data_IF_809001839994
#
_entry.id   IF_809001839994
#
_cell.length_a   1.000
_cell.length_b   1.000
_cell.length_c   1.000
_cell.angle_alpha   90.00
_cell.angle_beta   90.00
_cell.angle_gamma   90.00
#
_symmetry.space_group_name_H-M   'P 1'
#
loop_
_entity.id
_entity.type
_entity.pdbx_description
1 polymer ?
#
# COMPACT_ATOMS: atom_id res chain seq x y z
N UNK A 1 3.36 15.42 -11.93
CA UNK A 1 2.44 14.32 -11.03
C UNK A 1 0.73 14.71 -10.94
N UNK A 2 0.04 13.69 -11.31
CA UNK A 2 -1.35 13.70 -11.40
C UNK A 2 -1.73 14.71 -12.38
N UNK A 3 -3.46 14.75 -12.23
CA UNK A 3 -4.36 15.72 -12.53
C UNK A 3 -4.39 16.84 -12.34
N UNK A 4 -4.04 17.03 -11.43
CA UNK A 4 -3.74 18.78 -10.48
C UNK A 4 -2.51 19.01 -11.74
N UNK A 5 -1.69 18.67 -12.10
CA UNK A 5 -0.26 19.18 -13.14
C UNK A 5 -0.88 19.03 -14.25
N UNK A 6 -1.78 18.73 -14.59
CA UNK A 6 -1.53 18.25 -16.21
C UNK A 6 -2.07 19.57 -17.00
N UNK A 7 -2.95 20.79 -16.56
CA UNK A 7 -2.36 22.20 -17.33
C UNK A 7 -1.19 22.56 -17.77
N UNK A 8 -0.24 22.23 -16.59
CA UNK A 8 1.21 22.89 -16.86
C UNK A 8 1.89 22.11 -18.31
N UNK A 9 1.39 20.41 -18.44
CA UNK A 9 1.97 19.69 -19.96
C UNK A 9 1.49 20.38 -20.96
N UNK A 10 0.34 20.78 -21.33
CA UNK A 10 -0.64 20.98 -22.36
C UNK A 10 -0.13 22.56 -22.31
N UNK A 11 0.29 23.35 -21.75
CA UNK A 11 1.19 24.63 -21.94
C UNK A 11 2.50 24.47 -22.45
N UNK A 12 3.15 24.20 -21.83
CA UNK A 12 4.17 23.58 -22.26
C UNK A 12 4.46 22.84 -23.70
N UNK A 13 3.60 22.29 -23.89
CA UNK A 13 3.86 21.66 -25.32
C UNK A 13 3.01 22.65 -26.49
N UNK A 14 2.45 23.64 -26.29
CA UNK A 14 2.22 24.59 -27.11
C UNK A 14 2.79 25.45 -26.95
N UNK A 15 3.60 26.20 -26.13
CA UNK A 15 4.31 27.44 -25.54
C UNK A 15 5.66 27.70 -25.58
N UNK A 16 6.34 26.08 -25.44
CA UNK A 16 7.68 25.68 -24.79
C UNK A 16 8.09 24.25 -25.55
N UNK A 17 8.09 24.12 -26.89
CA UNK A 17 8.43 22.65 -27.70
C UNK A 17 9.12 21.93 -27.38
N UNK A 18 10.45 22.91 -27.41
CA UNK A 18 11.56 22.06 -27.05
C UNK A 18 12.15 21.91 -25.36
N UNK A 19 10.82 22.03 -24.37
CA UNK A 19 11.38 21.35 -22.73
C UNK A 19 9.93 19.84 -23.48
N UNK A 20 11.54 18.68 -22.92
CA UNK A 20 10.78 17.62 -22.57
C UNK A 20 9.72 17.42 -21.20
N UNK A 21 8.49 17.11 -22.13
CA UNK A 21 7.69 16.73 -20.45
C UNK A 21 7.31 15.24 -20.09
N UNK A 22 7.37 15.28 -18.97
CA UNK A 22 6.93 13.76 -18.30
C UNK A 22 5.82 13.72 -17.55
N UNK A 23 4.68 12.80 -17.93
CA UNK A 23 3.98 12.99 -16.74
C UNK A 23 3.66 11.77 -16.14
N UNK A 24 3.43 11.73 -14.82
CA UNK A 24 2.90 10.22 -13.98
C UNK A 24 2.09 10.35 -13.11
N UNK A 25 0.98 9.32 -13.66
CA UNK A 25 -0.53 9.11 -12.81
C UNK A 25 -0.01 7.98 -12.11
N UNK A 26 -0.02 8.43 -10.72
CA UNK A 26 0.24 7.40 -9.43
C UNK A 26 -0.87 6.39 -9.26
N UNK A 27 -2.45 6.81 -9.68
CA UNK A 27 -3.58 6.27 -9.92
C UNK A 27 -4.43 6.79 -10.54
N UNK A 28 -4.90 6.21 -11.67
CA UNK A 28 -6.05 6.91 -12.71
C UNK A 28 -7.26 6.86 -12.04
N UNK A 29 -7.38 8.41 -11.83
CA UNK A 29 -8.27 9.29 -11.02
C UNK A 29 -10.05 8.28 -11.49
N UNK A 30 -10.35 7.74 -12.14
CA UNK A 30 -11.02 6.87 -12.87
C UNK A 30 -11.41 5.50 -12.39
N UNK A 31 -10.08 4.53 -12.52
CA UNK A 31 -9.88 3.22 -12.07
C UNK A 31 -10.46 3.57 -10.28
N UNK A 32 -9.72 4.47 -9.35
CA UNK A 32 -9.95 4.64 -8.27
C UNK A 32 -11.04 4.78 -7.87
N UNK A 33 -12.18 5.56 -8.88
CA UNK A 33 -13.58 5.81 -8.49
C UNK A 33 -14.13 4.85 -8.68
N UNK A 34 -13.79 4.07 -9.88
CA UNK A 34 -14.81 2.80 -10.55
C UNK A 34 -14.94 1.75 -9.09
N UNK A 35 -13.90 1.38 -8.60
CA UNK A 35 -13.28 0.81 -7.26
C UNK A 35 -13.66 1.06 -5.84
N UNK A 36 -13.81 2.59 -5.61
CA UNK A 36 -14.59 3.26 -4.51
C UNK A 36 -15.96 3.28 -4.47
N UNK A 37 -16.35 3.12 -5.45
CA UNK A 37 -17.90 3.37 -5.61
C UNK A 37 -18.36 1.83 -5.96
N UNK A 38 -17.24 0.76 -5.39
CA UNK A 38 -18.15 -1.30 -5.76
C UNK A 38 -18.35 -1.45 -6.48
N UNK A 39 -17.66 -1.08 -7.94
CA UNK A 39 -17.68 -1.80 -8.99
C UNK A 39 -16.87 -3.06 -9.04
N UNK A 40 -17.06 -4.17 -10.09
CA UNK A 40 -15.89 -5.08 -9.70
C UNK A 40 -15.34 -4.71 -11.18
N UNK A 41 -14.02 -3.55 -10.73
CA UNK A 41 -12.93 -3.22 -11.79
C UNK A 41 -12.74 -4.28 -12.58
N UNK A 42 -11.98 -5.36 -11.60
CA UNK A 42 -10.95 -6.26 -12.51
C UNK A 42 -11.63 -7.29 -13.17
N UNK A 43 -12.92 -8.02 -12.62
CA UNK A 43 -13.49 -8.77 -13.70
C UNK A 43 -14.23 -8.06 -14.69
N UNK A 44 -14.45 -7.53 -15.01
CA UNK A 44 -15.37 -6.31 -15.82
C UNK A 44 -14.79 -4.98 -16.43
N UNK A 45 -12.99 -5.75 -16.26
CA UNK A 45 -11.90 -4.60 -16.82
C UNK A 45 -11.97 -4.39 -17.87
N UNK A 46 -12.39 -5.11 -19.18
CA UNK A 46 -11.88 -4.71 -20.65
C UNK A 46 -13.80 -4.00 -20.75
N UNK A 47 -14.70 -4.30 -20.42
CA UNK A 47 -16.02 -3.77 -20.29
C UNK A 47 -16.07 -2.12 -20.16
N UNK A 48 -15.05 -1.57 -19.01
CA UNK A 48 -15.17 -0.48 -18.83
C UNK A 48 -14.36 0.44 -19.63
N UNK A 49 -15.29 1.50 -19.98
CA UNK A 49 -14.80 2.73 -21.26
C UNK A 49 -14.29 4.05 -20.23
N UNK A 50 -13.25 4.58 -19.91
CA UNK A 50 -12.89 5.92 -19.42
C UNK A 50 -13.78 7.31 -19.16
N UNK A 51 -13.94 7.77 -20.44
CA UNK A 51 -14.89 9.12 -20.71
C UNK A 51 -16.36 8.60 -20.40
N UNK A 52 -16.75 6.76 -20.38
CA UNK A 52 -18.05 6.78 -20.06
C UNK A 52 -18.55 6.85 -18.70
N UNK A 53 -17.49 6.33 -18.04
CA UNK A 53 -17.31 5.55 -16.45
C UNK A 53 -16.85 7.56 -15.80
N UNK A 54 -16.67 8.60 -16.49
CA UNK A 54 -15.93 9.49 -16.11
C UNK A 54 -17.68 10.56 -16.37
N UNK A 55 -18.23 10.45 -17.27
CA UNK A 55 -19.81 11.02 -16.77
C UNK A 55 -20.41 10.24 -15.69
N UNK A 56 -20.43 8.91 -15.67
CA UNK A 56 -21.36 8.04 -14.92
C UNK A 56 -21.52 8.42 -13.70
N UNK A 57 -19.62 8.98 -13.12
CA UNK A 57 -19.19 9.11 -11.66
C UNK A 57 -18.98 10.57 -11.27
N UNK A 58 -19.36 11.01 -12.26
CA UNK A 58 -19.22 12.82 -12.22
C UNK A 58 -17.55 12.73 -12.05
N UNK A 59 -17.03 12.85 -13.12
CA UNK A 59 -15.39 12.55 -12.88
C UNK A 59 -14.54 13.31 -13.91
N UNK A 60 -15.48 13.84 -15.26
CA UNK A 60 -15.23 14.18 -16.19
C UNK A 60 -14.11 15.28 -16.21
N UNK A 61 -14.08 16.55 -15.50
CA UNK A 61 -12.84 17.28 -15.86
C UNK A 61 -11.93 16.68 -15.04
N UNK A 62 -11.49 15.77 -14.55
CA UNK A 62 -10.43 14.90 -13.61
C UNK A 62 -9.60 14.39 -14.63
N UNK A 63 -10.87 13.03 -15.42
CA UNK A 63 -10.27 12.41 -16.35
C UNK A 63 -9.94 12.64 -17.37
N UNK A 64 -10.67 14.10 -18.06
CA UNK A 64 -10.15 14.31 -19.25
C UNK A 64 -8.75 15.34 -18.93
N UNK A 65 -8.58 16.04 -17.70
CA UNK A 65 -7.27 16.78 -17.76
C UNK A 65 -6.47 15.88 -17.77
N UNK A 66 -6.68 14.37 -16.86
CA UNK A 66 -5.44 13.68 -16.96
C UNK A 66 -5.41 12.82 -18.02
N UNK A 67 -6.32 12.37 -18.91
CA UNK A 67 -6.37 12.08 -20.06
C UNK A 67 -5.57 12.13 -21.15
N UNK A 68 -5.82 13.93 -21.27
CA UNK A 68 -5.07 14.84 -21.98
C UNK A 68 -3.24 14.75 -21.44
N UNK A 69 -3.64 15.18 -20.61
CA UNK A 69 -2.30 15.18 -20.05
C UNK A 69 -1.30 13.81 -20.57
N UNK A 70 -1.84 12.23 -20.49
CA UNK A 70 -0.91 11.24 -20.86
C UNK A 70 -0.75 11.34 -22.35
N UNK A 71 -1.82 11.57 -23.25
CA UNK A 71 -1.77 11.51 -24.46
C UNK A 71 -0.22 13.06 -25.15
N UNK A 72 -0.55 14.36 -24.42
CA UNK A 72 0.37 15.17 -24.88
C UNK A 72 1.37 15.42 -24.14
N UNK A 73 2.07 14.53 -23.37
CA UNK A 73 3.32 14.07 -22.50
C UNK A 73 4.08 13.55 -23.55
N UNK A 74 6.14 14.06 -23.32
CA UNK A 74 6.76 13.07 -24.29
C UNK A 74 6.79 11.78 -23.94
N UNK A 75 6.81 11.73 -22.54
CA UNK A 75 6.87 10.12 -21.93
C UNK A 75 5.84 10.10 -20.88
N UNK A 76 5.06 9.09 -21.20
CA UNK A 76 4.21 8.92 -20.06
C UNK A 76 4.31 7.82 -18.85
N UNK A 77 4.08 7.81 -17.71
CA UNK A 77 4.31 6.64 -16.95
C UNK A 77 3.40 6.64 -15.92
N UNK A 78 3.53 5.23 -15.03
CA UNK A 78 3.13 5.18 -14.08
C UNK A 78 3.54 4.58 -13.17
N UNK A 79 3.06 4.02 -11.49
CA UNK A 79 4.06 3.09 -10.86
C UNK A 79 4.37 1.82 -10.82
N UNK A 80 2.93 1.28 -11.42
CA UNK A 80 2.99 -0.81 -11.60
C UNK A 80 2.42 -0.79 -12.89
N UNK A 81 2.48 -2.32 -13.11
CA UNK A 81 1.92 -2.58 -14.28
C UNK A 81 0.24 -3.04 -13.96
N UNK A 82 0.09 -3.02 -12.40
CA UNK A 82 -1.55 -3.01 -12.16
C UNK A 82 -2.06 -1.91 -12.87
N UNK A 83 -1.45 -0.41 -12.63
CA UNK A 83 -2.17 0.68 -13.26
C UNK A 83 -1.77 1.03 -14.82
N UNK A 84 -0.20 0.31 -15.22
CA UNK A 84 -0.13 0.68 -16.54
C UNK A 84 -1.26 -0.01 -17.60
N UNK A 85 -2.03 -0.87 -17.06
CA UNK A 85 -3.26 -1.69 -17.61
C UNK A 85 -4.46 -0.72 -17.43
N UNK A 86 -4.48 -0.34 -16.32
CA UNK A 86 -5.54 1.05 -16.21
C UNK A 86 -5.90 2.13 -17.30
N UNK A 87 -4.08 2.36 -17.28
CA UNK A 87 -3.85 3.56 -18.26
C UNK A 87 -4.23 3.43 -19.59
N UNK A 88 -4.06 2.18 -20.01
CA UNK A 88 -4.39 1.37 -21.23
C UNK A 88 -5.87 1.59 -21.55
N UNK A 89 -6.40 1.14 -20.61
CA UNK A 89 -7.85 0.73 -20.32
C UNK A 89 -8.65 2.05 -20.47
N UNK A 90 -7.99 2.68 -19.43
CA UNK A 90 -9.14 3.89 -19.46
C UNK A 90 -9.13 5.09 -19.79
N UNK A 91 -7.77 5.62 -19.65
CA UNK A 91 -6.83 6.86 -20.77
C UNK A 91 -6.80 6.53 -22.31
N UNK A 92 -7.12 5.13 -22.58
CA UNK A 92 -6.73 5.43 -24.06
C UNK A 92 -5.43 5.31 -24.69
N UNK A 93 -4.21 5.28 -23.38
CA UNK A 93 -3.32 5.46 -23.70
C UNK A 93 -1.97 4.27 -22.87
N UNK A 94 -1.10 3.73 -23.24
CA UNK A 94 -0.53 3.09 -23.02
C UNK A 94 1.04 3.62 -22.57
N UNK A 95 1.36 2.99 -21.44
CA UNK A 95 2.02 4.03 -20.44
C UNK A 95 3.90 3.71 -21.41
N UNK A 96 4.77 4.46 -21.48
CA UNK A 96 5.96 4.37 -21.85
C UNK A 96 7.01 3.40 -21.63
N UNK A 97 7.22 3.78 -19.83
CA UNK A 97 7.44 2.96 -18.96
C UNK A 97 6.55 2.77 -17.68
N UNK A 98 7.07 1.94 -16.69
CA UNK A 98 7.06 1.88 -15.40
C UNK A 98 7.39 2.23 -14.62
N UNK A 99 7.66 3.52 -13.57
CA UNK A 99 8.16 3.73 -12.58
C UNK A 99 7.74 3.84 -11.33
N UNK A 100 8.34 2.98 -10.43
CA UNK A 100 7.89 2.17 -9.44
C UNK A 100 8.16 3.35 -8.27
N UNK A 101 7.59 3.53 -7.05
CA UNK A 101 8.01 4.37 -6.19
C UNK A 101 8.63 3.51 -5.12
N UNK A 102 9.60 4.43 -4.26
CA UNK A 102 11.19 3.70 -4.26
C UNK A 102 10.55 4.23 -2.69
N UNK A 103 11.43 3.54 -1.37
CA UNK A 103 11.72 3.90 -0.11
C UNK A 103 13.20 4.64 -0.12
N UNK A 104 13.30 5.46 1.34
CA UNK A 104 14.39 5.41 1.40
C UNK A 104 15.23 5.28 3.25
N UNK A 105 16.14 4.41 2.83
CA UNK A 105 15.99 3.31 3.84
C UNK A 105 16.66 4.40 5.27
N UNK A 106 17.12 5.21 5.19
CA UNK A 106 18.16 6.66 6.07
C UNK A 106 16.60 6.61 7.01
N UNK A 107 15.45 6.62 7.19
CA UNK A 107 14.42 6.50 7.89
C UNK A 107 14.53 5.66 8.87
N UNK A 108 15.13 4.58 8.65
CA UNK A 108 14.84 3.61 9.08
C UNK A 108 16.29 3.28 10.60
N UNK A 109 15.71 3.42 11.96
CA UNK A 109 16.98 3.47 12.87
C UNK A 109 17.64 2.20 12.49
N UNK A 110 18.98 2.30 13.20
CA UNK A 110 19.97 0.88 12.50
C UNK A 110 20.59 0.49 14.26
N UNK A 111 20.82 -1.04 14.55
CA UNK A 111 21.44 -1.40 15.17
C UNK A 111 21.02 -0.96 16.68
N UNK A 112 21.33 -0.72 17.95
CA UNK A 112 21.02 -0.51 19.15
C UNK A 112 20.13 0.83 19.13
N UNK A 113 20.03 1.59 17.91
CA UNK A 113 18.57 2.60 18.32
C UNK A 113 17.60 1.63 17.87
N UNK A 114 17.90 0.80 16.78
CA UNK A 114 16.24 -0.09 16.39
C UNK A 114 15.74 -0.75 17.31
N UNK A 115 16.54 -1.31 18.18
CA UNK A 115 15.75 -2.34 19.60
C UNK A 115 15.25 -1.18 20.37
N UNK A 116 16.24 -0.01 20.70
CA UNK A 116 15.08 1.10 21.49
C UNK A 116 14.17 1.48 21.13
N UNK A 117 13.81 1.84 19.51
CA UNK A 117 12.58 2.48 19.12
C UNK A 117 11.96 1.44 18.99
N UNK A 118 12.26 0.34 18.86
CA UNK A 118 11.25 -0.96 18.76
C UNK A 118 10.49 -1.02 20.30
N UNK A 119 11.40 -1.11 21.27
CA UNK A 119 11.02 -1.22 22.59
C UNK A 119 10.05 -0.24 23.07
N UNK A 120 10.14 0.81 22.77
CA UNK A 120 9.44 2.27 23.20
C UNK A 120 8.15 1.80 22.45
N UNK A 121 8.26 1.91 21.17
CA UNK A 121 6.80 1.10 20.19
C UNK A 121 6.01 0.59 21.13
N UNK A 122 6.25 -1.06 21.19
CA UNK A 122 5.85 -1.87 21.82
C UNK A 122 5.70 -1.67 23.02
N UNK A 123 5.91 -0.92 24.02
CA UNK A 123 5.39 -0.67 25.33
C UNK A 123 4.46 0.61 25.20
N UNK A 124 4.59 1.61 24.17
CA UNK A 124 3.70 2.65 23.86
C UNK A 124 2.34 1.74 23.05
N UNK A 125 2.70 0.70 22.28
CA UNK A 125 0.87 -0.07 22.36
C UNK A 125 -0.12 -0.81 23.17
N UNK A 126 1.27 -1.19 23.86
CA UNK A 126 0.84 -2.54 24.93
C UNK A 126 -0.03 -1.36 25.87
N UNK A 127 0.59 -0.71 26.29
CA UNK A 127 -0.28 0.45 27.12
C UNK A 127 -1.53 1.52 26.69
N UNK A 128 -1.41 1.55 25.69
CA UNK A 128 -3.05 1.99 25.09
C UNK A 128 -3.58 0.69 25.10
N UNK A 129 -3.60 -0.77 25.01
CA UNK A 129 -4.19 -1.80 24.95
C UNK A 129 -4.30 -1.80 26.08
N UNK A 130 -3.85 -1.76 27.29
CA UNK A 130 -4.16 -1.72 28.46
C UNK A 130 -5.13 -0.72 29.04
N UNK A 131 -4.97 0.43 28.75
CA UNK A 131 -5.84 1.68 29.16
C UNK A 131 -6.71 1.47 28.13
N UNK A 132 -7.39 0.66 27.40
CA UNK A 132 -8.61 -0.11 26.65
C UNK A 132 -9.17 -1.41 27.42
N UNK A 133 -8.46 -2.06 28.51
CA UNK A 133 -9.01 -3.17 29.13
C UNK A 133 -8.00 -4.06 28.91
N UNK A 134 -7.54 -4.37 27.78
CA UNK A 134 -6.77 -5.83 27.51
C UNK A 134 -5.55 -6.12 28.22
N UNK A 135 -6.04 -7.44 29.28
CA UNK A 135 -4.63 -7.81 29.79
C UNK A 135 -3.68 -7.72 28.87
N UNK A 136 -2.96 -7.10 28.06
CA UNK A 136 -1.57 -7.19 27.31
C UNK A 136 -0.26 -7.30 27.88
N UNK A 137 0.68 -8.51 27.60
CA UNK A 137 1.36 -8.76 27.73
C UNK A 137 2.85 -7.85 26.15
N UNK A 138 3.61 -8.21 26.86
CA UNK A 138 5.22 -7.93 26.26
C UNK A 138 5.40 -9.02 25.47
N UNK A 139 4.87 -9.79 25.33
CA UNK A 139 4.92 -11.14 24.42
C UNK A 139 3.97 -11.18 23.47
N UNK A 140 3.22 -10.84 23.53
CA UNK A 140 1.69 -10.87 22.70
C UNK A 140 2.05 -10.32 21.29
N UNK A 141 1.61 -11.21 20.17
CA UNK A 141 1.76 -10.49 19.36
C UNK A 141 0.92 -9.44 18.64
N UNK A 142 1.83 -8.38 17.98
CA UNK A 142 1.13 -7.30 17.84
C UNK A 142 1.12 -7.14 16.41
N UNK A 143 -0.29 -6.87 16.15
CA UNK A 143 -0.91 -6.50 14.22
C UNK A 143 -0.97 -5.54 14.16
N UNK A 144 -0.56 -5.15 12.94
CA UNK A 144 -1.44 -3.58 12.26
C UNK A 144 -1.91 -3.43 11.08
N UNK A 145 -2.88 -2.50 10.84
CA UNK A 145 -3.29 -1.99 9.18
C UNK A 145 -2.91 -0.87 9.72
N UNK A 146 -2.93 0.00 8.64
CA UNK A 146 -2.78 1.68 8.15
C UNK A 146 -3.12 2.07 7.07
N UNK A 147 -3.58 3.25 7.02
CA UNK A 147 -3.83 3.99 5.72
C UNK A 147 -5.06 4.82 5.96
N UNK A 148 -5.50 5.44 5.01
CA UNK A 148 -6.33 6.72 4.68
C UNK A 148 -8.19 6.14 4.62
N UNK A 149 -8.39 6.19 5.41
CA UNK A 149 -10.05 5.82 5.71
C UNK A 149 -10.64 5.48 3.57
N UNK A 150 -10.56 4.57 3.19
CA UNK A 150 -11.04 4.04 2.15
C UNK A 150 -11.44 2.44 1.79
N UNK A 151 -12.63 2.08 3.00
CA UNK A 151 -12.97 0.85 3.54
C UNK A 151 -13.05 -0.18 2.96
N UNK A 152 -12.96 0.07 1.25
CA UNK A 152 -13.12 -1.15 0.49
C UNK A 152 -11.79 -1.11 -0.31
N UNK A 153 -11.41 -0.17 -0.68
CA UNK A 153 -10.29 0.02 -1.56
C UNK A 153 -8.87 -0.09 -0.36
N UNK A 154 -9.04 0.34 0.15
CA UNK A 154 -7.88 -0.96 2.01
C UNK A 154 -8.26 -1.89 2.45
N UNK A 155 -9.59 -2.24 2.05
CA UNK A 155 -9.50 -4.13 2.76
C UNK A 155 -9.68 -3.64 3.79
N UNK A 156 -10.68 -2.60 4.61
CA UNK A 156 -10.67 -2.98 6.06
C UNK A 156 -11.91 -3.67 6.59
N UNK A 157 -12.61 -3.85 6.13
CA UNK A 157 -13.84 -4.76 6.16
C UNK A 157 -13.16 -6.21 6.14
N UNK A 158 -12.16 -6.89 4.75
CA UNK A 158 -11.58 -7.83 5.00
C UNK A 158 -11.04 -8.13 6.22
N UNK A 159 -10.04 -7.03 6.64
CA UNK A 159 -9.13 -7.23 7.73
C UNK A 159 -9.82 -7.21 9.14
N UNK A 160 -10.99 -6.63 9.65
CA UNK A 160 -12.30 -6.82 10.39
C UNK A 160 -12.16 -8.44 10.94
N UNK A 161 -12.38 -9.08 9.50
CA UNK A 161 -13.62 -9.80 9.28
C UNK A 161 -12.37 -10.93 9.67
N UNK A 162 -11.27 -10.68 9.05
CA UNK A 162 -9.60 -11.90 9.48
C UNK A 162 -9.30 -11.92 10.68
N UNK A 163 -9.66 -10.54 11.27
CA UNK A 163 -10.05 -10.50 12.98
C UNK A 163 -10.76 -11.25 13.68
N UNK A 164 -11.82 -11.24 13.04
CA UNK A 164 -13.16 -12.05 13.73
C UNK A 164 -12.72 -13.79 13.93
N UNK A 165 -12.61 -14.23 12.33
CA UNK A 165 -12.48 -15.90 12.19
C UNK A 165 -10.86 -16.21 12.63
N UNK A 166 -9.88 -15.11 12.67
CA UNK A 166 -8.76 -15.75 13.63
C UNK A 166 -8.96 -15.97 15.64
N UNK A 167 -9.97 -15.05 15.88
CA UNK A 167 -9.87 -15.15 16.93
C UNK A 167 -10.76 -16.37 17.52
N UNK A 168 -11.45 -17.38 16.97
CA UNK A 168 -11.98 -18.49 16.82
C UNK A 168 -10.63 -19.55 16.91
N UNK A 169 -9.52 -19.23 16.10
CA UNK A 169 -8.24 -20.26 16.17
C UNK A 169 -7.49 -19.98 16.73
N UNK A 170 -7.28 -19.02 17.09
CA UNK A 170 -5.80 -18.25 17.90
C UNK A 170 -5.30 -18.92 19.37
N UNK A 171 -4.44 -19.45 19.57
CA UNK A 171 -4.16 -19.81 20.85
C UNK A 171 -3.40 -19.55 21.46
N UNK A 172 -3.14 -18.08 20.93
CA UNK A 172 -2.00 -16.81 21.51
C UNK A 172 -2.58 -15.83 21.45
N UNK A 173 -2.66 -14.83 22.76
CA UNK A 173 -2.81 -13.63 22.26
C UNK A 173 -2.60 -12.80 20.80
N UNK A 174 -3.87 -11.76 20.50
CA UNK A 174 -3.04 -11.22 19.51
C UNK A 174 -3.86 -9.76 19.64
N UNK A 175 -3.13 -8.82 19.49
CA UNK A 175 -3.44 -7.43 19.71
C UNK A 175 -3.19 -6.35 17.71
N UNK A 176 -4.34 -6.45 18.08
CA UNK A 176 -4.72 -5.75 16.37
C UNK A 176 -5.32 -4.53 16.47
N UNK A 177 -4.12 -3.51 15.78
CA UNK A 177 -4.42 -1.80 15.75
C UNK A 177 -4.44 -1.56 14.34
N UNK A 178 -5.86 -0.58 14.53
CA UNK A 178 -6.58 -0.23 13.09
C UNK A 178 -6.22 1.28 12.97
N UNK A 179 -5.18 1.32 12.54
CA UNK A 179 -4.48 3.37 12.77
C UNK A 179 -4.70 3.71 11.57
N UNK A 180 -6.33 4.10 11.15
CA UNK A 180 -7.17 4.96 9.91
C UNK A 180 -7.95 6.16 10.81
N UNK A 181 -7.61 7.47 10.49
CA UNK A 181 -7.72 8.52 10.82
C UNK A 181 -9.46 8.60 10.44
N UNK A 182 -10.66 8.56 11.38
CA UNK A 182 -11.39 9.49 11.05
C UNK A 182 -12.25 8.19 10.77
N UNK A 183 -11.65 6.86 11.62
CA UNK A 183 -12.86 5.52 11.50
C UNK A 183 -13.27 5.72 12.64
N UNK A 184 -14.58 5.74 12.34
CA UNK A 184 -15.58 5.69 13.45
C UNK A 184 -16.13 4.14 13.91
N UNK A 185 -15.14 3.84 14.56
CA UNK A 185 -15.53 2.18 15.40
C UNK A 185 -15.29 1.70 16.68
N UNK A 186 -16.18 0.99 16.88
CA UNK A 186 -15.81 0.74 18.26
C UNK A 186 -14.66 -0.42 18.31
N UNK A 187 -14.04 -0.40 19.70
CA UNK A 187 -12.65 -1.78 19.94
C UNK A 187 -13.86 -2.76 20.22
N UNK A 188 -12.98 -3.71 19.80
CA UNK A 188 -14.11 -5.57 19.83
C UNK A 188 -12.63 -6.42 20.58
N UNK A 189 -13.39 -7.81 20.81
CA UNK A 189 -12.79 -8.93 21.27
C UNK A 189 -13.34 -9.96 20.70
N UNK A 190 -12.81 -11.09 19.86
CA UNK A 190 -13.88 -12.44 19.99
C UNK A 190 -12.53 -13.21 20.14
N UNK A 191 -12.48 -14.16 21.22
CA UNK A 191 -11.76 -15.33 21.58
C UNK A 191 -10.11 -14.74 22.10
N UNK A 192 -9.52 -14.76 21.47
CA UNK A 192 -7.72 -14.63 22.19
C UNK A 192 -7.42 -13.06 21.01
N UNK A 193 -7.73 -12.55 20.41
CA UNK A 193 -8.00 -11.21 19.60
C UNK A 193 -9.05 -10.52 19.85
N UNK A 194 -7.50 -8.86 20.13
CA UNK A 194 -8.53 -7.46 20.75
C UNK A 194 -8.28 -6.92 19.34
N UNK A 195 -9.12 -5.96 18.96
CA UNK A 195 -9.30 -5.08 17.98
C UNK A 195 -9.14 -3.80 18.29
N UNK A 196 -8.18 -2.58 18.30
CA UNK A 196 -7.87 -1.38 18.89
C UNK A 196 -7.81 -0.36 17.70
N UNK A 197 -9.08 0.44 17.76
CA UNK A 197 -9.07 1.55 16.81
C UNK A 197 -8.05 2.60 17.11
N UNK A 198 -7.71 3.30 16.08
CA UNK A 198 -6.55 4.38 17.03
C UNK A 198 -7.05 5.31 15.41
N UNK A 199 -8.41 6.27 15.58
CA UNK A 199 -8.89 7.19 14.52
C UNK A 199 -8.30 8.31 14.30
N UNK A 200 -6.97 8.45 14.66
CA UNK A 200 -6.34 9.69 14.54
C UNK A 200 -5.31 9.60 13.72
N UNK A 201 -4.73 11.17 13.22
CA UNK A 201 -3.52 11.25 12.11
C UNK A 201 -2.54 10.97 12.87
N UNK A 202 -1.88 10.05 13.03
CA UNK A 202 -0.45 9.55 13.56
C UNK A 202 0.81 10.50 12.91
N UNK A 203 0.79 11.68 13.55
CA UNK A 203 2.00 13.03 13.67
C UNK A 203 2.79 13.38 14.47
N UNK A 204 2.87 12.31 15.53
CA UNK A 204 3.15 12.70 16.99
C UNK A 204 2.76 13.77 18.07
N UNK A 205 2.13 14.15 17.75
CA UNK A 205 1.19 14.78 18.47
C UNK A 205 -0.06 15.03 18.43
N UNK A 206 -1.36 13.28 18.43
CA UNK A 206 -2.18 13.11 18.10
C UNK A 206 -3.18 13.47 19.28
N UNK A 207 -2.78 13.19 20.21
CA UNK A 207 -2.82 13.25 22.54
C UNK A 207 -3.39 11.66 22.33
N UNK A 208 -3.18 10.81 21.20
CA UNK A 208 -3.70 8.97 21.40
C UNK A 208 -2.38 8.20 22.02
N UNK A 209 -1.64 8.35 20.88
CA UNK A 209 -0.16 7.55 20.73
C UNK A 209 0.81 8.69 21.02
N UNK A 210 0.97 9.96 20.55
CA UNK A 210 1.91 10.98 20.55
C UNK A 210 3.39 10.57 20.33
N UNK A 211 2.92 9.41 18.80
CA UNK A 211 4.32 8.64 18.11
C UNK A 211 4.23 9.18 16.85
N UNK A 212 5.03 9.50 15.50
CA UNK A 212 4.04 9.47 14.38
C UNK A 212 4.61 8.11 13.99
N UNK A 213 3.67 7.83 12.67
CA UNK A 213 3.37 6.47 11.94
C UNK A 213 4.88 4.88 12.34
N UNK A 214 6.01 5.60 11.35
CA UNK A 214 6.71 5.10 11.89
C UNK A 214 7.61 4.82 12.96
N UNK A 215 7.14 5.78 14.18
CA UNK A 215 8.42 5.34 15.43
C UNK A 215 6.93 4.59 16.20
N UNK A 216 5.89 4.10 15.78
CA UNK A 216 4.60 3.31 16.05
C UNK A 216 5.06 1.75 14.95
N UNK A 217 5.28 1.81 13.82
CA UNK A 217 4.80 0.50 12.99
C UNK A 217 6.23 -0.12 13.38
N UNK A 218 7.50 0.01 13.97
CA UNK A 218 8.64 -0.42 14.57
C UNK A 218 8.50 -1.57 15.38
N UNK A 219 7.23 -1.03 16.15
CA UNK A 219 6.85 -1.88 17.36
C UNK A 219 5.87 -3.38 16.78
N UNK A 220 5.45 -3.72 16.02
CA UNK A 220 4.70 -4.49 15.35
C UNK A 220 5.12 -5.63 15.16
N UNK A 221 4.46 -7.11 14.79
CA UNK A 221 5.17 -8.15 14.45
C UNK A 221 4.59 -8.59 12.89
N UNK A 222 3.70 -7.84 12.81
CA UNK A 222 3.51 -8.54 11.26
C UNK A 222 2.12 -7.23 11.09
N UNK A 223 2.49 -6.27 9.14
CA UNK A 223 1.31 -6.27 9.44
C UNK A 223 0.58 -6.56 7.96
N UNK A 224 -0.97 -6.18 7.77
CA UNK A 224 -1.97 -6.75 6.91
C UNK A 224 -2.33 -5.54 6.27
N UNK A 225 -2.48 -5.18 4.79
CA UNK A 225 -2.91 -4.54 3.93
C UNK A 225 -3.78 -5.10 2.96
N UNK A 226 -5.41 -5.82 2.98
CA UNK A 226 -6.00 -6.63 2.22
C UNK A 226 -6.42 -5.71 1.24
N UNK A 227 -5.69 -4.50 0.49
CA UNK A 227 -6.16 -3.83 -0.09
C UNK A 227 -6.84 -4.28 -1.41
N UNK A 228 -7.96 -4.10 -2.03
CA UNK A 228 -8.67 -4.07 -2.97
C UNK A 228 -8.12 -3.34 -4.63
N UNK A 229 -7.98 -2.03 -4.27
CA UNK A 229 -7.58 -0.83 -5.16
C UNK A 229 -6.16 -0.43 -4.57
N UNK A 230 -5.38 -0.97 -4.96
CA UNK A 230 -3.55 -0.61 -4.18
C UNK A 230 -2.54 -0.01 -5.38
N UNK A 231 -2.37 1.15 -6.15
CA UNK A 231 -1.70 1.53 -7.36
C UNK A 231 0.17 1.08 -7.19
N UNK A 232 0.45 1.09 -5.98
CA UNK A 232 1.80 0.90 -5.63
C UNK A 232 1.66 0.01 -4.42
N UNK A 233 1.26 0.68 -3.20
CA UNK A 233 1.33 0.05 -1.56
C UNK A 233 2.69 0.64 -0.84
N UNK A 234 2.73 1.84 -0.12
CA UNK A 234 3.66 2.26 0.36
C UNK A 234 3.70 1.52 1.93
N UNK A 235 2.60 1.12 2.45
CA UNK A 235 2.37 1.09 3.36
C UNK A 235 3.09 -0.64 3.87
N UNK A 236 3.13 -1.62 2.79
CA UNK A 236 3.72 -2.43 3.32
C UNK A 236 5.20 -3.20 2.75
N UNK A 237 6.13 -1.72 1.79
CA UNK A 237 6.51 -1.37 1.58
C UNK A 237 7.34 -1.03 2.67
N UNK A 238 6.93 0.24 3.49
CA UNK A 238 7.13 1.09 4.72
C UNK A 238 7.19 -0.61 5.61
N UNK A 239 6.64 -0.98 6.05
CA UNK A 239 6.37 -1.74 6.87
C UNK A 239 7.85 -3.13 6.70
N UNK A 240 8.27 -3.74 5.86
CA UNK A 240 9.33 -4.84 5.37
C UNK A 240 10.59 -3.68 5.69
N UNK A 241 10.51 -2.68 5.34
CA UNK A 241 12.11 -1.99 5.71
C UNK A 241 12.22 -1.46 7.23
N UNK A 242 10.88 -1.37 7.60
CA UNK A 242 10.89 -1.55 9.22
C UNK A 242 11.30 -3.00 9.95
N UNK A 243 11.65 -3.55 9.31
CA UNK A 243 11.72 -4.93 9.75
C UNK A 243 10.49 -5.45 10.07
N UNK A 244 9.38 -5.20 10.16
CA UNK A 244 7.97 -6.02 10.27
C UNK A 244 7.60 -6.52 8.73
N UNK A 245 7.53 -8.11 8.89
CA UNK A 245 6.96 -9.25 7.91
C UNK A 245 5.44 -8.53 7.28
N UNK A 246 5.30 -8.34 6.19
CA UNK A 246 3.90 -7.96 5.84
C UNK A 246 2.48 -9.10 4.91
N UNK A 247 1.28 -9.05 4.77
CA UNK A 247 0.43 -9.47 4.23
C UNK A 247 -0.25 -8.53 3.59
N UNK A 248 -0.39 -8.88 1.97
CA UNK A 248 -0.64 -7.66 0.89
C UNK A 248 -1.39 -8.26 -0.22
N UNK A 249 -1.94 -8.40 -1.31
CA UNK A 249 -2.74 -8.68 -2.29
C UNK A 249 -1.82 -8.65 -3.60
N UNK A 250 -2.20 -9.50 -4.96
CA UNK A 250 -2.07 -9.12 -6.14
C UNK A 250 -2.52 -7.90 -6.88
N UNK A 251 -3.90 -7.35 -5.83
CA UNK A 251 -4.07 -6.01 -6.50
C UNK A 251 -3.15 -4.97 -5.66
N UNK A 252 -2.11 -5.11 -5.30
CA UNK A 252 -1.27 -4.08 -4.93
C UNK A 252 -0.30 -3.99 -5.70
N UNK A 253 0.38 -2.85 -6.37
CA UNK A 253 1.74 -2.85 -7.39
C UNK A 253 2.90 -3.39 -6.52
N UNK A 254 2.66 -3.07 -5.58
CA UNK A 254 4.15 -3.55 -4.34
C UNK A 254 3.95 -5.62 -4.69
N UNK A 255 2.35 -5.94 -4.32
CA UNK A 255 2.75 -7.14 -4.35
C UNK A 255 2.89 -7.87 -5.58
N UNK A 256 2.42 -7.24 -6.51
CA UNK A 256 3.14 -7.98 -8.08
C UNK A 256 4.68 -7.77 -8.02
N UNK A 257 5.03 -6.81 -8.09
CA UNK A 257 6.84 -6.48 -7.70
C UNK A 257 6.96 -7.64 -6.95
N UNK A 258 6.89 -7.57 -5.65
CA UNK A 258 7.03 -8.89 -4.81
C UNK A 258 7.32 -10.26 -5.60
N UNK A 259 6.09 -10.49 -6.36
CA UNK A 259 5.68 -11.79 -7.14
C UNK A 259 6.37 -11.54 -8.01
N UNK A 260 7.19 -10.71 -9.10
CA UNK A 260 8.01 -10.59 -9.95
C UNK A 260 9.22 -11.01 -9.32
N UNK A 261 9.72 -10.62 -7.63
CA UNK A 261 11.03 -11.18 -6.90
C UNK A 261 11.31 -12.43 -6.55
N UNK A 262 9.90 -13.21 -6.81
CA UNK A 262 9.87 -14.82 -6.26
C UNK A 262 9.47 -14.73 -4.90
N UNK A 263 8.63 -13.40 -4.39
CA UNK A 263 8.28 -13.54 -2.63
C UNK A 263 7.31 -13.55 -2.70
N UNK A 264 6.81 -14.31 -2.55
CA UNK A 264 4.88 -14.52 -2.10
C UNK A 264 4.67 -15.22 -1.01
N UNK A 265 5.49 -15.65 0.06
CA UNK A 265 5.26 -16.35 1.38
C UNK A 265 5.65 -15.38 2.58
N UNK A 266 5.30 -15.66 3.76
CA UNK A 266 5.32 -15.41 4.78
C UNK A 266 6.64 -15.26 5.16
N UNK A 267 7.70 -16.63 4.22
CA UNK A 267 8.69 -16.96 4.91
C UNK A 267 10.23 -16.07 4.43
N UNK A 268 9.32 -15.57 3.29
CA UNK A 268 10.10 -14.29 2.47
C UNK A 268 10.00 -12.70 3.13
N UNK A 269 9.05 -12.82 3.96
CA UNK A 269 9.09 -11.35 4.59
C UNK A 269 7.60 -10.88 3.77
N UNK A 270 7.03 -11.64 2.89
CA UNK A 270 5.30 -11.06 2.51
C UNK A 270 4.80 -12.10 2.02
N UNK A 271 3.89 -12.01 2.51
CA UNK A 271 2.61 -13.00 1.84
C UNK A 271 1.63 -12.00 0.98
N UNK A 272 1.56 -12.42 -0.16
CA UNK A 272 0.97 -11.94 -1.41
C UNK A 272 0.11 -12.68 -1.58
N UNK A 273 -1.43 -12.72 -1.09
CA UNK A 273 -2.67 -13.22 -1.63
C UNK A 273 -3.33 -12.93 -2.87
N UNK A 274 -3.68 -13.52 -3.61
CA UNK A 274 -4.48 -13.64 -4.67
C UNK A 274 -5.96 -12.78 -4.52
N UNK A 275 -6.16 -12.10 -4.54
CA UNK A 275 -7.41 -10.51 -4.77
C UNK A 275 -8.03 -10.72 -6.15
N UNK A 276 -9.57 -11.07 -6.10
CA UNK A 276 -10.16 -10.41 -7.48
C UNK A 276 -11.42 -10.10 -6.86
N UNK A 277 -12.72 -9.46 -7.74
CA UNK A 277 -13.72 -8.91 -7.09
C UNK A 277 -14.56 -10.16 -6.63
N UNK A 278 -14.07 -11.26 -6.46
CA UNK A 278 -15.78 -12.16 -6.39
C UNK A 278 -14.90 -13.50 -5.12
N UNK A 279 -13.67 -13.19 -4.64
CA UNK A 279 -13.09 -13.92 -3.70
C UNK A 279 -12.74 -14.09 -2.50
N UNK A 280 -13.64 -12.84 -1.75
CA UNK A 280 -13.39 -12.11 -0.47
C UNK A 280 -12.81 -12.66 0.62
N UNK A 281 -13.72 -14.33 0.60
CA UNK A 281 -13.76 -15.53 1.55
C UNK A 281 -12.73 -16.24 1.62
N UNK A 282 -11.87 -15.98 0.19
CA UNK A 282 -10.36 -16.82 0.27
C UNK A 282 -9.62 -16.27 0.68
N UNK A 283 -9.59 -14.75 0.18
CA UNK A 283 -8.86 -13.86 1.16
C UNK A 283 -8.87 -13.80 2.53
N UNK A 284 -9.49 -13.32 3.21
CA UNK A 284 -9.94 -13.92 4.72
C UNK A 284 -9.70 -15.03 5.21
N UNK A 285 -9.76 -16.23 4.60
CA UNK A 285 -9.22 -17.83 4.75
C UNK A 285 -7.96 -17.62 4.91
N UNK A 286 -6.66 -17.19 3.53
CA UNK A 286 -5.54 -17.05 3.59
C UNK A 286 -4.43 -16.12 4.64
N UNK A 287 -5.28 -14.72 4.82
CA UNK A 287 -4.81 -14.17 6.06
C UNK A 287 -4.81 -14.72 7.55
N UNK A 288 -6.14 -15.65 7.48
CA UNK A 288 -6.08 -16.30 8.99
C UNK A 288 -4.96 -17.28 9.30
N UNK A 289 -5.46 -17.73 8.35
CA UNK A 289 -4.13 -19.09 7.87
C UNK A 289 -2.88 -18.77 7.93
N UNK A 290 -2.14 -17.43 7.36
CA UNK A 290 -0.87 -17.07 7.51
C UNK A 290 -0.44 -16.50 8.88
N UNK A 291 -1.31 -16.05 9.60
CA UNK A 291 -1.04 -15.38 10.45
C UNK A 291 -1.28 -16.32 11.70
N UNK A 292 -2.33 -17.68 11.56
CA UNK A 292 -1.86 -18.90 12.57
C UNK A 292 -0.64 -19.52 12.13
N UNK A 293 -0.62 -19.94 11.20
CA UNK A 293 1.17 -20.09 10.88
C UNK A 293 1.97 -19.31 11.70
N UNK A 294 2.35 -17.97 11.46
CA UNK A 294 3.07 -17.31 11.76
C UNK A 294 3.47 -16.80 13.48
N UNK A 295 1.89 -17.37 13.99
CA UNK A 295 1.84 -17.52 15.50
C UNK A 295 2.51 -18.74 16.54
N UNK A 296 2.29 -19.97 15.24
CA UNK A 296 3.07 -21.12 15.67
C UNK A 296 4.98 -20.92 15.01
N UNK A 297 5.70 -20.01 14.65
CA UNK A 297 7.23 -20.25 14.38
C UNK A 297 7.91 -19.76 15.76
N UNK A 298 9.15 -20.30 15.71
CA UNK A 298 10.03 -20.19 16.57
C UNK A 298 10.44 -18.22 16.38
N UNK A 299 11.02 -18.35 17.83
CA UNK A 299 11.80 -16.95 17.95
C UNK A 299 12.83 -16.81 16.77
N UNK A 300 13.49 -17.84 16.24
CA UNK A 300 14.69 -18.11 15.36
C UNK A 300 13.92 -18.00 13.97
N UNK A 301 13.18 -18.35 13.45
CA UNK A 301 12.83 -18.46 12.53
C UNK A 301 11.56 -16.67 11.58
N UNK A 302 10.74 -16.79 13.01
CA UNK A 302 10.47 -15.12 13.13
C UNK A 302 11.85 -14.40 12.79
N UNK A 303 12.57 -14.09 13.73
CA UNK A 303 14.31 -13.61 13.18
C UNK A 303 14.42 -13.82 11.24
N UNK A 304 14.25 -14.68 10.97
CA UNK A 304 14.72 -14.75 9.81
C UNK A 304 13.79 -14.41 8.58
N UNK A 305 12.64 -14.45 8.68
CA UNK A 305 11.35 -13.73 8.03
C UNK A 305 11.56 -12.54 7.86
N UNK A 306 11.96 -12.17 9.32
CA UNK A 306 12.54 -10.25 9.69
C UNK A 306 13.65 -9.85 8.97
N UNK A 307 14.30 -10.66 8.53
CA UNK A 307 15.20 -10.81 8.00
C UNK A 307 15.59 -10.11 6.63
N UNK A 308 14.70 -11.51 5.87
CA UNK A 308 13.86 -11.07 4.41
C UNK A 308 13.25 -10.36 3.90
N UNK A 309 12.17 -10.01 4.93
CA UNK A 309 11.76 -8.60 4.57
C UNK A 309 12.59 -7.32 4.45
N UNK A 310 13.47 -7.42 5.11
CA UNK A 310 14.52 -5.72 4.75
C UNK A 310 15.29 -6.26 3.55
N UNK A 311 15.99 -7.37 3.47
CA UNK A 311 16.75 -7.79 2.42
C UNK A 311 15.34 -7.56 1.02
N UNK A 312 14.55 -7.87 0.95
CA UNK A 312 13.30 -7.23 -0.33
C UNK A 312 13.35 -5.87 -0.12
N UNK A 313 12.83 -5.37 0.98
CA UNK A 313 12.54 -4.00 0.88
C UNK A 313 13.90 -2.70 0.39
N UNK A 314 14.89 -3.11 0.53
CA UNK A 314 16.32 -2.61 0.00
C UNK A 314 16.45 -2.75 -1.10
N UNK A 315 15.80 -3.66 -2.13
CA UNK A 315 15.87 -3.87 -3.68
C UNK A 315 14.85 -2.67 -3.99
N UNK A 316 14.01 -2.43 -3.12
CA UNK A 316 12.96 -1.49 -3.57
C UNK A 316 13.42 -0.15 -3.41
N UNK A 317 14.35 0.33 -2.75
CA UNK A 317 14.76 1.67 -2.20
C UNK A 317 15.30 2.92 -3.91
N UNK A 318 14.68 4.15 -3.49
CA UNK A 318 15.34 4.78 -4.51
C UNK A 318 16.26 4.84 -5.65
N UNK A 319 17.02 4.56 -5.03
CA UNK A 319 18.92 4.50 -5.54
C UNK A 319 18.54 3.35 -6.75
N UNK A 320 17.84 1.93 -6.55
CA UNK A 320 17.77 1.12 -7.44
C UNK A 320 16.81 1.63 -8.41
N UNK A 321 15.22 2.25 -8.24
CA UNK A 321 14.52 2.64 -8.93
C UNK A 321 14.61 4.00 -9.65
N UNK A 322 15.52 4.93 -9.66
CA UNK A 322 15.58 5.97 -10.29
C UNK A 322 16.49 5.29 -11.24
N UNK A 323 17.01 4.08 -11.59
CA UNK A 323 17.39 3.84 -12.78
C UNK A 323 15.85 4.44 -13.84
N UNK A 324 14.87 3.59 -13.66
CA UNK A 324 13.50 4.06 -14.55
C UNK A 324 13.55 5.61 -14.82
N UNK A 325 13.50 6.20 -13.73
CA UNK A 325 13.14 7.45 -13.97
C UNK A 325 14.62 8.51 -14.81
N UNK A 326 15.53 7.69 -15.14
CA UNK A 326 16.52 8.08 -15.90
C UNK A 326 16.00 7.97 -17.26
N UNK A 327 15.67 6.73 -17.57
CA UNK A 327 15.09 6.02 -18.64
C UNK A 327 14.06 6.70 -19.17
N UNK A 328 12.90 7.29 -18.28
CA UNK A 328 11.79 7.93 -18.70
C UNK A 328 12.23 9.46 -18.79
N UNK A 329 13.23 10.09 -18.55
CA UNK A 329 13.48 11.45 -18.77
C UNK A 329 14.18 11.38 -20.24
N UNK A 330 15.17 9.95 -20.65
CA UNK A 330 15.75 10.00 -22.18
C UNK A 330 15.06 9.95 -23.27
N UNK A 331 13.74 9.53 -22.90
CA UNK A 331 12.34 9.32 -23.93
C UNK A 331 12.09 10.64 -23.95
N UNK A 332 11.45 11.20 -23.13
CA UNK A 332 11.21 12.86 -22.95
C UNK A 332 11.90 13.76 -23.68
N UNK A 333 13.49 13.32 -23.44
CA UNK A 333 14.34 14.58 -24.17
C UNK A 333 14.23 14.10 -25.62
N UNK A 334 14.41 12.80 -25.83
CA UNK A 334 14.77 12.20 -27.42
C UNK A 334 13.04 12.71 -28.37
N UNK A 335 11.79 12.84 -27.76
CA UNK A 335 10.85 12.91 -28.33
C UNK A 335 10.95 14.55 -28.39
N UNK A 336 11.15 15.53 -27.13
CA UNK A 336 11.19 16.87 -27.47
C UNK A 336 12.25 17.43 -28.67
N UNK A 337 12.87 16.76 -28.86
CA UNK A 337 14.09 17.13 -29.90
C UNK A 337 13.66 16.58 -30.87
N UNK A 338 12.93 15.67 -31.05
CA UNK A 338 12.60 15.79 -32.25
C UNK A 338 10.82 16.16 -32.98
N UNK A 339 10.65 17.44 -32.03
CA UNK A 339 9.68 18.62 -32.25
C UNK A 339 10.66 19.76 -33.37
N UNK A 340 11.89 19.86 -32.75
CA UNK A 340 12.55 20.73 -33.30
C UNK A 340 12.68 20.81 -34.35
#
# INVERSE_FOLDING_TARGET
>A
NEWQTAFTILYLREHCPAIGTLFTTHATSIGRSIAGNGKPLYDCFDGFHGDQMAQELNMVSKHSAEKKAAHYADCFTTVSHLTARECKQLLDKPVDIVTPNGFEQGFVPQGKEFNAARKRARNTLISLARAKGVDAQSTDMLIGTAGRYEWKNKGIDVFLEAMRQLGEKAKKQVIAFVMIPYLDCEDFTEGNVHVIFVPTYLNGNDGVLNLPYYDLLIGLDLTVFPSYYEPWGYTPLESMAFHVPTITTSLSGYGVWCEEQGCTTIDKGVAVIYRNDSNTQDVINHIVNTITYYLSLTPQKVAVIRKSAVALALKAEWKNFFSYYREAYTIALKKSLARL
#
